data_IF_306277082590
#
_entry.id   IF_306277082590
#
_cell.length_a   1.000
_cell.length_b   1.000
_cell.length_c   1.000
_cell.angle_alpha   90.00
_cell.angle_beta   90.00
_cell.angle_gamma   90.00
#
_symmetry.space_group_name_H-M   'P 1'
#
loop_
_entity.id
_entity.type
_entity.pdbx_description
1 polymer ?
#
# COMPACT_ATOMS: atom_id res chain seq x y z
N UNK A 1 -18.50 -23.58 32.99
CA UNK A 1 -18.78 -23.17 35.02
C UNK A 1 -18.50 -22.27 35.14
N UNK A 2 -19.24 -21.47 35.26
CA UNK A 2 -19.07 -20.35 36.10
C UNK A 2 -19.60 -20.28 38.03
N UNK A 3 -18.58 -20.52 38.52
CA UNK A 3 -18.52 -20.50 40.05
C UNK A 3 -19.08 -19.44 40.43
N UNK A 4 -20.00 -19.45 41.16
CA UNK A 4 -20.73 -18.58 41.82
C UNK A 4 -19.75 -18.28 43.12
N UNK A 5 -19.54 -16.97 43.29
CA UNK A 5 -18.27 -16.73 43.87
C UNK A 5 -19.00 -16.87 45.94
N UNK A 6 -18.33 -17.58 46.41
CA UNK A 6 -18.68 -17.78 47.79
C UNK A 6 -19.74 -16.33 48.66
N UNK A 7 -20.83 -16.01 49.34
CA UNK A 7 -21.74 -15.18 49.59
C UNK A 7 -21.46 -14.92 51.25
N UNK A 8 -21.06 -14.37 51.50
CA UNK A 8 -20.64 -13.41 52.75
C UNK A 8 -21.64 -13.38 53.51
N UNK A 9 -22.11 -13.89 54.30
CA UNK A 9 -23.15 -13.55 55.59
C UNK A 9 -23.32 -12.37 56.37
N UNK A 10 -24.12 -11.89 56.24
CA UNK A 10 -25.17 -10.61 55.97
C UNK A 10 -24.16 -10.61 57.98
N UNK A 11 -24.43 -11.74 58.55
CA UNK A 11 -24.18 -10.86 60.30
C UNK A 11 -22.94 -11.12 60.16
N UNK A 12 -22.48 -11.56 59.92
CA UNK A 12 -20.63 -11.30 59.38
C UNK A 12 -19.52 -10.22 59.15
N UNK A 13 -20.68 -9.13 58.47
CA UNK A 13 -20.31 -7.96 57.86
C UNK A 13 -19.81 -6.76 59.12
N UNK A 14 -18.91 -6.70 59.85
CA UNK A 14 -18.47 -5.57 60.62
C UNK A 14 -17.78 -4.92 59.69
N UNK A 15 -17.65 -3.28 60.49
CA UNK A 15 -16.93 -2.40 59.74
C UNK A 15 -15.49 -2.78 59.45
N UNK A 16 -14.52 -3.58 60.03
CA UNK A 16 -13.45 -3.87 59.66
C UNK A 16 -13.41 -4.90 58.38
N UNK A 17 -14.53 -5.85 58.60
CA UNK A 17 -14.75 -6.83 57.26
C UNK A 17 -15.16 -6.13 56.11
N UNK A 18 -15.82 -4.72 56.25
CA UNK A 18 -15.88 -3.82 55.24
C UNK A 18 -15.30 -3.27 54.31
N UNK A 19 -14.25 -2.47 55.36
CA UNK A 19 -13.26 -1.76 55.40
C UNK A 19 -12.37 -2.70 54.46
N UNK A 20 -11.95 -4.29 54.67
CA UNK A 20 -11.21 -5.18 54.16
C UNK A 20 -11.17 -5.72 52.72
N UNK A 21 -12.74 -5.73 52.74
CA UNK A 21 -13.20 -5.68 51.02
C UNK A 21 -12.96 -4.61 50.23
N UNK A 22 -12.90 -3.56 50.78
CA UNK A 22 -13.14 -2.16 49.82
C UNK A 22 -11.46 -1.92 49.22
N UNK A 23 -10.47 -2.61 50.77
CA UNK A 23 -9.10 -2.29 50.31
C UNK A 23 -9.01 -3.33 48.94
N UNK A 24 -9.20 -4.61 49.15
CA UNK A 24 -9.19 -5.94 48.55
C UNK A 24 -9.72 -5.07 46.94
N UNK A 25 -11.20 -4.96 46.80
CA UNK A 25 -11.40 -3.89 45.95
C UNK A 25 -10.81 -2.80 45.26
N UNK A 26 -10.01 -2.11 45.56
CA UNK A 26 -9.01 -0.99 45.26
C UNK A 26 -8.11 -1.77 44.38
N UNK A 27 -7.40 -2.70 45.72
CA UNK A 27 -6.28 -3.44 45.05
C UNK A 27 -6.39 -4.11 43.81
N UNK A 28 -7.53 -5.03 43.51
CA UNK A 28 -8.03 -5.41 42.55
C UNK A 28 -8.18 -4.09 41.26
N UNK A 29 -9.15 -3.05 41.07
CA UNK A 29 -9.34 -2.07 40.67
C UNK A 29 -7.66 -1.51 40.06
N UNK A 30 -6.67 -1.40 40.86
CA UNK A 30 -5.36 -1.06 40.79
C UNK A 30 -4.47 -1.68 39.71
N UNK A 31 -4.60 -3.56 40.08
CA UNK A 31 -4.00 -4.51 39.38
C UNK A 31 -4.79 -4.45 38.00
N UNK A 32 -6.36 -4.13 38.04
CA UNK A 32 -6.79 -4.34 36.65
C UNK A 32 -6.39 -3.42 35.44
N UNK A 33 -6.44 -2.07 36.07
CA UNK A 33 -5.66 -1.21 35.30
C UNK A 33 -4.09 -1.21 34.73
N UNK A 34 -3.33 -1.96 35.89
CA UNK A 34 -2.14 -1.94 35.59
C UNK A 34 -1.72 -3.00 34.12
N UNK A 35 -3.09 -3.69 34.38
CA UNK A 35 -2.91 -5.11 33.43
C UNK A 35 -3.11 -4.52 31.95
N UNK A 36 -4.81 -4.02 32.37
CA UNK A 36 -5.11 -3.36 30.91
C UNK A 36 -4.06 -2.16 30.37
N UNK A 37 -3.17 -1.08 30.85
CA UNK A 37 -2.43 -0.93 30.41
C UNK A 37 -1.11 -1.42 29.46
N UNK A 38 -0.77 -2.59 30.53
CA UNK A 38 0.14 -3.51 29.71
C UNK A 38 -0.22 -3.95 28.29
N UNK A 39 -1.67 -4.55 28.55
CA UNK A 39 -2.03 -5.57 27.31
C UNK A 39 -2.35 -4.11 26.07
N UNK A 40 -2.76 -3.07 26.20
CA UNK A 40 -2.92 -2.26 25.19
C UNK A 40 -1.62 -1.22 24.78
N UNK A 41 -0.30 -1.42 25.67
CA UNK A 41 0.89 -1.15 24.69
C UNK A 41 1.23 -2.76 24.18
N UNK A 42 0.97 -3.72 24.54
CA UNK A 42 1.57 -4.49 23.52
C UNK A 42 0.31 -4.90 22.47
N UNK A 43 -0.53 -4.93 22.79
CA UNK A 43 -1.53 -4.58 21.60
C UNK A 43 -1.02 -3.76 20.55
N UNK A 44 -0.57 -2.67 20.78
CA UNK A 44 0.15 -1.07 20.06
C UNK A 44 1.46 -1.66 19.51
N UNK A 45 2.11 -2.21 19.96
CA UNK A 45 3.14 -3.21 19.20
C UNK A 45 3.45 -3.65 18.62
N UNK A 46 2.20 -4.98 18.45
CA UNK A 46 1.87 -5.88 17.88
C UNK A 46 1.14 -5.47 16.60
N UNK A 47 0.38 -4.33 16.70
CA UNK A 47 -0.59 -3.54 15.59
C UNK A 47 0.92 -2.58 14.81
N UNK A 48 1.88 -2.24 15.42
CA UNK A 48 3.40 -1.66 14.39
C UNK A 48 3.69 -2.65 13.23
N UNK A 49 3.83 -3.82 14.31
CA UNK A 49 4.71 -5.27 13.33
C UNK A 49 3.97 -5.73 12.61
N UNK A 50 2.58 -6.04 12.74
CA UNK A 50 2.06 -6.39 11.66
C UNK A 50 1.51 -5.52 10.44
N UNK A 51 1.64 -4.54 10.82
CA UNK A 51 1.40 -2.95 9.55
C UNK A 51 2.61 -3.06 8.64
N UNK A 52 3.82 -3.54 9.55
CA UNK A 52 5.20 -3.40 9.12
C UNK A 52 5.55 -4.09 8.27
N UNK A 53 5.24 -5.75 8.57
CA UNK A 53 4.98 -7.27 7.75
C UNK A 53 4.21 -7.23 6.40
N UNK A 54 2.94 -6.92 6.61
CA UNK A 54 1.83 -6.32 5.43
C UNK A 54 2.69 -5.98 4.25
N UNK A 55 3.72 -4.55 4.50
CA UNK A 55 4.67 -4.49 3.16
C UNK A 55 5.22 -5.46 2.64
N UNK A 56 5.95 -6.47 3.13
CA UNK A 56 6.60 -6.83 2.79
C UNK A 56 6.19 -8.02 1.05
N UNK A 57 7.09 -8.25 0.61
CA UNK A 57 6.68 -8.68 -1.29
C UNK A 57 7.81 -9.96 -0.89
N UNK A 58 6.60 -11.17 -0.89
CA UNK A 58 7.12 -12.47 -1.02
C UNK A 58 6.76 -13.32 -2.30
N UNK A 59 8.47 -13.37 -2.60
CA UNK A 59 7.92 -14.17 -4.24
C UNK A 59 8.96 -15.49 -3.88
N UNK A 60 8.66 -16.32 -5.18
CA UNK A 60 9.88 -17.24 -5.30
C UNK A 60 11.89 -16.78 -5.89
N UNK A 61 11.85 -15.46 -5.57
CA UNK A 61 13.08 -14.66 -5.95
C UNK A 61 13.69 -14.51 -4.43
N UNK A 62 12.91 -14.17 -3.42
CA UNK A 62 13.11 -13.97 -1.93
C UNK A 62 12.48 -13.09 -1.37
N UNK A 63 12.29 -12.30 -0.46
CA UNK A 63 11.60 -11.79 0.20
C UNK A 63 12.23 -10.15 0.02
N UNK A 64 10.96 -9.22 -0.45
CA UNK A 64 11.55 -7.75 -0.10
C UNK A 64 11.01 -7.19 1.22
N UNK A 65 11.89 -6.37 2.03
CA UNK A 65 11.52 -5.66 2.92
C UNK A 65 11.80 -4.49 2.90
N UNK A 66 10.57 -3.78 3.17
CA UNK A 66 11.07 -2.05 3.14
C UNK A 66 12.06 -1.78 3.88
N UNK A 67 12.21 -0.61 3.56
CA UNK A 67 13.46 0.02 5.00
C UNK A 67 12.01 0.89 5.80
N UNK A 68 11.01 1.21 5.51
CA UNK A 68 10.43 1.53 6.29
C UNK A 68 9.58 1.01 7.42
N UNK A 69 9.28 -0.48 7.20
CA UNK A 69 9.21 -1.61 8.08
C UNK A 69 10.00 -1.85 8.94
N UNK A 70 11.44 -1.79 8.43
CA UNK A 70 12.71 -2.33 9.18
C UNK A 70 12.76 -1.14 10.45
N UNK A 71 12.29 0.43 9.93
CA UNK A 71 12.01 1.38 10.64
C UNK A 71 11.55 0.92 11.71
N UNK A 72 10.27 0.90 11.53
CA UNK A 72 8.63 0.80 12.22
C UNK A 72 9.21 -0.20 13.30
N UNK A 73 9.62 -1.43 12.93
CA UNK A 73 10.10 -2.50 13.90
C UNK A 73 10.70 -1.83 14.25
N UNK A 74 12.23 -1.62 14.49
CA UNK A 74 13.36 -0.77 15.20
C UNK A 74 12.56 0.21 16.25
N UNK A 75 11.80 0.82 15.63
CA UNK A 75 11.18 1.62 16.83
C UNK A 75 10.32 1.23 17.89
N UNK A 76 9.45 0.09 17.00
CA UNK A 76 8.02 -0.55 18.45
C UNK A 76 9.22 -1.72 18.81
N UNK A 77 10.48 -2.37 18.66
CA UNK A 77 11.01 -2.90 19.50
C UNK A 77 12.23 -1.88 20.38
N UNK A 78 11.72 -1.25 20.01
CA UNK A 78 13.34 -0.04 21.55
C UNK A 78 14.91 -0.28 20.62
N UNK A 79 14.50 -1.11 19.70
CA UNK A 79 16.34 -0.86 18.89
C UNK A 79 16.44 -0.64 18.01
N UNK A 80 17.85 -0.15 17.83
CA UNK A 80 18.35 0.77 16.29
C UNK A 80 19.14 -0.57 15.63
N UNK A 81 17.59 -0.96 14.71
CA UNK A 81 17.81 -1.88 13.94
C UNK A 81 18.90 -1.96 12.82
N UNK A 82 18.65 0.03 12.41
CA UNK A 82 19.64 0.71 11.28
C UNK A 82 20.74 1.16 11.72
N UNK A 83 21.67 1.08 13.47
CA UNK A 83 22.78 1.43 13.66
C UNK A 83 23.65 0.83 12.78
N UNK A 84 23.44 -0.04 12.52
CA UNK A 84 24.99 -0.90 11.75
C UNK A 84 25.14 -0.06 10.40
N UNK A 85 25.59 1.41 10.24
CA UNK A 85 25.42 1.47 8.72
C UNK A 85 26.49 1.59 7.88
N UNK A 86 26.13 0.28 7.23
CA UNK A 86 26.39 0.00 5.64
C UNK A 86 25.46 -0.22 4.70
N UNK A 87 24.25 -1.05 4.90
CA UNK A 87 23.21 -1.38 3.85
C UNK A 87 22.04 -0.27 4.07
N UNK A 88 21.78 0.70 4.93
CA UNK A 88 21.13 1.88 5.05
C UNK A 88 20.98 2.72 3.64
N UNK A 89 21.96 3.28 3.25
CA UNK A 89 22.25 4.14 2.33
C UNK A 89 21.52 3.42 0.98
N UNK A 90 21.89 2.46 1.00
CA UNK A 90 21.63 1.48 -0.51
C UNK A 90 20.29 1.39 -0.52
N UNK A 91 19.76 0.49 0.60
CA UNK A 91 18.19 0.43 0.57
C UNK A 91 17.38 1.56 0.40
N UNK A 92 18.00 2.60 1.22
CA UNK A 92 17.04 4.19 0.79
C UNK A 92 17.20 4.35 -1.08
N UNK A 93 18.29 4.28 -1.27
CA UNK A 93 18.62 4.35 -2.73
C UNK A 93 17.95 3.52 -3.36
N UNK A 94 18.14 2.56 -2.75
CA UNK A 94 16.69 1.54 -4.27
C UNK A 94 15.40 2.33 -4.07
N UNK A 95 14.90 2.24 -2.57
CA UNK A 95 13.38 2.43 -2.19
C UNK A 95 13.18 3.81 -3.26
N UNK A 96 14.26 5.16 -3.46
CA UNK A 96 14.16 6.21 -4.20
C UNK A 96 14.08 6.01 -5.68
N UNK A 97 14.95 5.23 -6.22
CA UNK A 97 15.16 4.80 -7.59
C UNK A 97 13.86 4.09 -7.88
N UNK A 98 13.72 3.41 -7.25
CA UNK A 98 11.91 2.87 -7.50
C UNK A 98 10.59 3.69 -7.37
N UNK A 99 10.70 4.22 -6.85
CA UNK A 99 9.63 5.57 -6.87
C UNK A 99 9.75 6.18 -8.02
N UNK A 100 11.38 6.64 -8.06
CA UNK A 100 11.18 7.46 -9.83
C UNK A 100 11.12 6.50 -10.46
N UNK A 101 11.46 5.43 -10.69
CA UNK A 101 11.00 4.69 -11.75
C UNK A 101 9.12 4.58 -12.26
N UNK A 102 8.66 4.15 -10.75
CA UNK A 102 7.10 4.28 -11.07
C UNK A 102 6.56 5.72 -11.37
N UNK A 103 7.03 6.95 -10.74
CA UNK A 103 7.07 8.02 -11.65
C UNK A 103 7.25 8.38 -13.00
N UNK A 104 8.64 7.69 -13.24
CA UNK A 104 8.92 7.69 -14.75
C UNK A 104 7.72 7.01 -15.91
N UNK A 105 7.23 5.94 -15.18
CA UNK A 105 6.40 4.89 -16.02
C UNK A 105 5.34 5.35 -16.21
N UNK A 106 4.78 5.79 -14.93
CA UNK A 106 3.43 6.61 -15.04
C UNK A 106 3.33 8.03 -15.80
N UNK A 107 4.21 8.83 -15.79
CA UNK A 107 4.78 9.64 -17.03
C UNK A 107 4.66 9.44 -18.25
N UNK A 108 5.88 8.51 -18.78
CA UNK A 108 5.47 7.61 -20.18
C UNK A 108 4.41 7.28 -20.79
N UNK A 109 3.64 6.61 -19.43
CA UNK A 109 2.33 6.45 -20.36
C UNK A 109 1.45 7.61 -19.96
N UNK A 110 1.21 8.25 -19.56
CA UNK A 110 0.54 10.31 -19.83
C UNK A 110 1.30 10.23 -20.99
N UNK A 111 2.65 10.66 -21.30
CA UNK A 111 3.15 10.96 -22.59
C UNK A 111 2.95 10.46 -23.97
N UNK A 112 3.09 9.29 -23.70
CA UNK A 112 2.35 8.13 -25.21
C UNK A 112 0.92 8.40 -25.54
N UNK A 113 0.38 8.58 -24.21
CA UNK A 113 -1.40 8.76 -24.66
C UNK A 113 -1.72 9.69 -25.68
N UNK A 114 -0.54 11.08 -25.12
CA UNK A 114 -0.74 12.22 -25.63
C UNK A 114 -0.18 12.25 -27.24
N UNK A 115 0.94 12.06 -26.89
CA UNK A 115 1.34 11.30 -28.29
C UNK A 115 0.47 10.90 -29.51
N UNK A 116 -0.24 10.23 -29.32
CA UNK A 116 -0.87 9.32 -30.38
C UNK A 116 -2.13 10.61 -31.03
N UNK A 117 -2.54 11.36 -30.22
CA UNK A 117 -3.30 12.51 -30.91
C UNK A 117 -2.91 13.80 -31.35
N UNK A 118 -1.03 13.39 -30.74
CA UNK A 118 -0.32 15.22 -31.33
C UNK A 118 -0.23 14.55 -32.57
N UNK A 119 0.48 13.25 -32.80
CA UNK A 119 0.80 12.87 -34.32
C UNK A 119 -0.19 12.41 -34.92
N UNK A 120 -1.58 11.99 -34.54
CA UNK A 120 -2.70 12.03 -35.41
C UNK A 120 -2.90 13.36 -35.99
N UNK A 121 -3.43 14.12 -34.65
CA UNK A 121 -3.41 16.24 -35.27
C UNK A 121 -2.39 16.65 -36.49
N UNK A 122 -1.22 16.76 -35.99
CA UNK A 122 -0.16 16.77 -37.27
C UNK A 122 -0.08 16.27 -38.05
N UNK A 123 -0.59 14.98 -38.11
CA UNK A 123 -0.84 13.93 -39.65
C UNK A 123 -1.59 14.55 -40.52
N UNK A 124 -3.24 14.75 -39.67
CA UNK A 124 -4.19 15.53 -40.17
C UNK A 124 -3.36 16.84 -40.82
N UNK A 125 -3.45 17.70 -39.87
CA UNK A 125 -2.91 18.85 -40.83
C UNK A 125 -1.78 18.84 -42.11
N UNK A 126 -0.62 17.77 -41.96
CA UNK A 126 0.23 17.54 -42.80
C UNK A 126 -0.63 17.02 -44.22
N UNK A 127 -1.43 16.31 -44.27
CA UNK A 127 -1.97 15.58 -45.11
C UNK A 127 -3.23 16.01 -45.18
N UNK A 128 -3.89 17.08 -45.60
CA UNK A 128 -4.75 18.08 -46.29
C UNK A 128 -5.18 17.38 -47.69
N UNK A 129 -3.31 17.55 -47.96
CA UNK A 129 -3.57 16.40 -49.81
C UNK A 129 -3.19 14.47 -49.60
N UNK A 130 -3.75 14.00 -50.00
CA UNK A 130 -3.42 12.49 -49.81
C UNK A 130 -2.26 12.39 -49.99
N UNK A 131 -1.05 11.81 -50.00
CA UNK A 131 0.13 11.02 -50.16
C UNK A 131 -0.03 9.63 -50.27
N UNK A 132 0.72 9.34 -51.41
CA UNK A 132 0.82 7.88 -51.30
C UNK A 132 1.53 7.46 -50.49
N UNK A 133 1.71 7.13 -49.42
CA UNK A 133 2.48 5.62 -49.17
C UNK A 133 2.11 6.36 -47.61
N UNK A 134 1.61 7.05 -46.64
CA UNK A 134 1.61 7.15 -45.64
C UNK A 134 1.74 5.72 -44.55
N UNK A 135 2.95 6.04 -43.51
CA UNK A 135 3.03 4.70 -42.81
C UNK A 135 2.06 4.89 -41.50
N UNK A 136 1.48 5.87 -41.18
CA UNK A 136 -0.13 5.41 -40.05
C UNK A 136 -1.04 4.83 -40.87
N UNK A 137 -1.47 3.61 -40.45
CA UNK A 137 -2.95 3.30 -41.31
C UNK A 137 -4.08 3.94 -40.70
N UNK A 138 -4.09 4.61 -39.63
CA UNK A 138 -5.56 5.60 -38.98
C UNK A 138 -5.67 6.56 -39.38
N UNK A 139 -4.73 7.25 -40.04
CA UNK A 139 -5.09 8.57 -40.63
C UNK A 139 -6.19 8.82 -42.40
N UNK A 140 -6.90 9.67 -41.84
CA UNK A 140 -8.14 9.52 -43.13
C UNK A 140 -7.37 10.15 -44.23
N UNK A 141 -6.22 10.30 -45.08
CA UNK A 141 -5.84 9.61 -45.91
C UNK A 141 -5.38 8.33 -46.45
N UNK A 142 -4.96 7.26 -45.52
CA UNK A 142 -5.08 6.10 -45.83
C UNK A 142 -6.51 5.40 -45.82
N UNK A 143 -7.48 5.67 -44.78
CA UNK A 143 -8.32 5.51 -44.93
C UNK A 143 -9.53 5.53 -45.87
N UNK A 144 -9.06 6.73 -46.49
CA UNK A 144 -9.75 7.24 -48.50
C UNK A 144 -9.30 6.37 -49.53
N UNK A 145 -8.15 6.20 -49.26
CA UNK A 145 -7.41 5.72 -50.12
C UNK A 145 -8.01 4.08 -50.19
N UNK A 146 -8.62 3.30 -49.29
CA UNK A 146 -8.50 2.26 -49.10
C UNK A 146 -10.48 1.68 -49.47
N UNK A 147 -10.94 3.01 -49.23
CA UNK A 147 -12.33 3.31 -50.03
C UNK A 147 -12.34 3.31 -51.12
N UNK A 148 -11.51 3.59 -51.85
CA UNK A 148 -11.50 4.31 -53.09
C UNK A 148 -11.34 2.98 -53.76
N UNK A 149 -10.40 2.14 -53.20
CA UNK A 149 -9.64 1.13 -54.08
C UNK A 149 -10.78 -0.20 -54.23
N UNK A 150 -11.81 0.42 -53.37
CA UNK A 150 -12.95 -1.02 -53.34
C UNK A 150 -14.31 -0.74 -54.64
N UNK A 151 -14.21 0.63 -55.31
CA UNK A 151 -15.43 1.32 -56.07
C UNK A 151 -14.76 1.13 -57.24
N UNK A 152 -13.63 0.23 -57.83
CA UNK A 152 -13.59 -0.12 -59.25
C UNK A 152 -14.17 -1.05 -60.08
N UNK A 153 -15.41 -0.84 -60.66
CA UNK A 153 -16.10 -2.14 -61.53
C UNK A 153 -15.67 -2.40 -62.35
N UNK A 154 -15.21 -3.64 -62.18
CA UNK A 154 -14.75 -4.84 -62.82
C UNK A 154 -15.63 -4.92 -64.49
N UNK A 155 -14.72 -4.26 -65.33
CA UNK A 155 -15.64 -4.12 -67.11
C UNK A 155 -15.32 -6.00 -67.44
N UNK A 156 -16.35 -6.26 -67.25
CA UNK A 156 -16.59 -7.98 -67.65
C UNK A 156 -16.18 -7.73 -69.46
N UNK A 157 -15.20 -8.24 -70.25
CA UNK A 157 -14.69 -8.30 -71.42
C UNK A 157 -15.92 -8.81 -72.63
#
# INVERSE_FOLDING_TARGET
MTTQPDRIALDDLTSDALDALYDERDAARATARRLNYRAQQAESKNAAFERAVSQWDVNERGTYIPHTSLRAIGIAAGTDILGSVRHLKHFQRVEQAEARVRALEAEVTRLTAGQCTHALAACEQHHTTPVAGCPYPRCRAATDRDQRAATAPGTPA
#
